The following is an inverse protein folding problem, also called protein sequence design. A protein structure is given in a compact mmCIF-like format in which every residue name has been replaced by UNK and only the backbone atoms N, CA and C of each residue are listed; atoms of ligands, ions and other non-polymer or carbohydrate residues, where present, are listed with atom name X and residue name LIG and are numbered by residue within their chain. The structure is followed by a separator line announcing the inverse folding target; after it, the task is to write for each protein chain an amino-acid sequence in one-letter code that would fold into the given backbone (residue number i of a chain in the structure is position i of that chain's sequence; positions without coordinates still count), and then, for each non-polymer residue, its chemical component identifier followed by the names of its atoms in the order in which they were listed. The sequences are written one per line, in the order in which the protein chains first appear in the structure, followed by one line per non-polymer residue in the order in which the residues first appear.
data_IF_193604176018
#
_entry.id   IF_193604176018
#
_cell.length_a   1.000
_cell.length_b   1.000
_cell.length_c   1.000
_cell.angle_alpha   90.00
_cell.angle_beta   90.00
_cell.angle_gamma   90.00
#
_symmetry.space_group_name_H-M   'P 1'
#
loop_
_entity.id
_entity.type
_entity.pdbx_description
1 polymer ?
#
# COMPACT_ATOMS: atom_id res chain seq x y z
N UNK A 1 3.10 1.46 -29.91
CA UNK A 1 2.50 2.30 -29.01
C UNK A 1 1.29 1.11 -28.22
N UNK A 2 0.64 0.42 -29.06
CA UNK A 2 -0.92 -0.25 -28.33
C UNK A 2 0.28 -1.56 -27.80
N UNK A 3 1.16 -1.82 -28.59
CA UNK A 3 2.05 -3.06 -27.24
C UNK A 3 2.93 -2.26 -25.65
N UNK A 4 3.07 -0.86 -25.93
CA UNK A 4 3.30 -0.97 -24.44
C UNK A 4 1.55 -0.31 -23.57
N UNK A 5 0.46 0.02 -24.19
CA UNK A 5 -0.81 0.44 -23.68
C UNK A 5 -1.10 -0.60 -23.52
N UNK A 6 -0.88 -2.10 -23.78
CA UNK A 6 -1.37 -3.52 -23.31
C UNK A 6 -0.34 -3.79 -22.28
N UNK A 7 0.70 -3.79 -22.37
CA UNK A 7 1.66 -4.22 -20.81
C UNK A 7 1.47 -3.36 -19.84
N UNK A 8 0.88 -1.81 -19.62
CA UNK A 8 0.78 -1.06 -18.95
C UNK A 8 -0.81 -1.67 -17.99
N UNK A 9 -1.83 -2.12 -19.21
CA UNK A 9 -3.16 -2.59 -18.38
C UNK A 9 -2.54 -4.17 -18.07
N UNK A 10 -1.66 -4.81 -18.79
CA UNK A 10 -1.36 -6.34 -17.77
C UNK A 10 -0.76 -5.96 -16.64
N UNK A 11 0.15 -5.06 -16.75
CA UNK A 11 0.63 -4.61 -15.00
C UNK A 11 -0.20 -4.02 -13.98
N UNK A 12 -1.06 -3.26 -14.06
CA UNK A 12 -2.36 -2.91 -13.24
C UNK A 12 -2.92 -4.58 -12.78
N UNK A 13 -3.49 -5.46 -13.71
CA UNK A 13 -4.27 -6.85 -13.63
C UNK A 13 -3.55 -7.25 -12.87
N UNK A 14 -1.85 -7.65 -13.30
CA UNK A 14 -1.17 -8.06 -11.98
C UNK A 14 -0.91 -7.94 -10.76
N UNK A 15 -1.04 -6.43 -10.43
CA UNK A 15 -0.66 -6.02 -9.14
C UNK A 15 -2.64 -6.26 -8.18
N UNK A 16 -3.43 -5.74 -9.25
CA UNK A 16 -4.84 -6.35 -8.64
C UNK A 16 -5.12 -7.43 -8.49
N UNK A 17 -4.70 -8.58 -9.45
CA UNK A 17 -4.74 -10.28 -8.93
C UNK A 17 -3.58 -10.67 -7.75
N UNK A 18 -2.35 -9.98 -7.77
CA UNK A 18 -1.18 -10.60 -7.10
C UNK A 18 -1.58 -10.04 -5.66
N UNK A 19 -2.18 -9.06 -5.45
CA UNK A 19 -1.92 -8.27 -4.02
C UNK A 19 -2.64 -9.04 -2.95
N UNK A 20 -3.94 -9.52 -3.59
CA UNK A 20 -4.23 -10.55 -2.21
C UNK A 20 -3.68 -11.83 -1.85
N UNK A 21 -2.81 -12.22 -3.16
CA UNK A 21 -2.48 -13.74 -2.70
C UNK A 21 -1.20 -13.02 -2.12
N UNK A 22 -0.45 -12.36 -1.98
CA UNK A 22 0.82 -11.65 -1.03
C UNK A 22 0.28 -11.50 0.33
N UNK A 23 -0.51 -11.21 0.35
CA UNK A 23 -1.80 -10.89 1.60
C UNK A 23 -1.89 -11.97 2.69
N UNK A 24 -2.30 -13.18 1.92
CA UNK A 24 -3.15 -14.78 1.47
C UNK A 24 -1.51 -15.62 2.47
N UNK A 25 -0.27 -15.47 1.04
CA UNK A 25 0.86 -16.14 1.45
C UNK A 25 1.50 -15.54 3.09
N UNK A 26 1.43 -14.18 3.22
CA UNK A 26 2.28 -13.74 4.81
C UNK A 26 1.20 -14.11 5.77
N UNK A 27 -0.15 -13.92 5.51
CA UNK A 27 -1.17 -14.61 6.83
C UNK A 27 -0.68 -16.29 6.82
N UNK A 28 -0.36 -16.78 6.23
CA UNK A 28 0.09 -18.02 6.09
C UNK A 28 1.21 -18.25 6.80
N UNK A 29 2.44 -17.83 6.32
CA UNK A 29 3.83 -17.81 6.77
C UNK A 29 3.70 -17.24 8.15
N UNK A 30 2.64 -16.71 8.40
CA UNK A 30 3.00 -15.96 9.83
C UNK A 30 2.14 -17.04 11.09
N UNK A 31 0.96 -17.30 10.15
CA UNK A 31 0.62 -18.78 11.30
C UNK A 31 1.97 -20.06 11.32
N UNK A 32 1.97 -20.21 10.42
CA UNK A 32 3.64 -21.40 10.34
C UNK A 32 4.01 -21.42 11.38
N UNK A 33 4.87 -19.76 11.40
CA UNK A 33 6.17 -19.62 12.45
C UNK A 33 5.31 -19.23 13.53
N UNK A 34 3.82 -19.21 14.10
CA UNK A 34 3.59 -19.46 15.19
C UNK A 34 2.89 -20.89 15.61
N UNK A 35 3.48 -22.16 14.62
CA UNK A 35 3.48 -23.07 15.11
C UNK A 35 1.78 -24.07 14.57
N UNK A 36 0.83 -22.92 13.78
CA UNK A 36 -0.20 -22.97 13.53
C UNK A 36 -0.31 -23.12 12.22
N UNK A 37 -1.74 -23.71 11.39
CA UNK A 37 -1.77 -24.24 10.22
C UNK A 37 -2.13 -23.40 9.38
N UNK A 38 -2.75 -22.11 9.83
CA UNK A 38 -3.31 -21.15 9.11
C UNK A 38 -4.44 -21.44 8.06
N UNK A 39 -4.80 -19.77 7.64
CA UNK A 39 -6.24 -19.98 6.57
C UNK A 39 -5.50 -20.68 5.41
N UNK A 40 -6.56 -20.50 4.24
CA UNK A 40 -5.75 -21.20 2.96
C UNK A 40 -5.06 -19.93 2.70
N UNK A 41 -4.36 -19.91 1.25
CA UNK A 41 -3.58 -18.63 0.82
C UNK A 41 -4.70 -17.82 -0.17
N UNK A 42 -5.42 -18.42 -0.84
CA UNK A 42 -6.80 -17.82 -1.38
C UNK A 42 -8.15 -17.09 -0.53
N UNK A 43 -7.57 -17.04 0.97
CA UNK A 43 -8.72 -16.69 1.77
C UNK A 43 -8.98 -15.46 1.19
N UNK A 44 -7.94 -14.58 1.12
CA UNK A 44 -8.04 -13.19 0.84
C UNK A 44 -9.22 -13.03 -0.13
N UNK A 45 -8.59 -13.73 -1.49
CA UNK A 45 -10.31 -13.59 -2.43
C UNK A 45 -11.39 -13.85 -2.16
N UNK A 46 -11.31 -15.04 -1.42
CA UNK A 46 -13.12 -15.39 -0.37
C UNK A 46 -13.48 -14.20 0.14
N UNK A 47 -12.67 -13.42 0.91
CA UNK A 47 -13.14 -12.56 1.89
C UNK A 47 -13.97 -10.98 0.74
N UNK A 48 -12.92 -11.17 0.10
CA UNK A 48 -13.08 -9.37 -1.09
C UNK A 48 -14.66 -10.49 -1.40
N UNK A 49 -14.93 -11.44 -2.24
CA UNK A 49 -16.22 -12.21 -2.99
C UNK A 49 -17.20 -11.79 -2.17
N UNK A 50 -16.64 -12.94 -0.61
CA UNK A 50 -17.85 -12.00 0.63
C UNK A 50 -18.62 -10.86 0.61
N UNK A 51 -17.31 -9.44 0.84
CA UNK A 51 -18.15 -8.27 0.88
C UNK A 51 -18.66 -7.94 -0.54
N UNK A 52 -18.05 -8.17 -1.59
CA UNK A 52 -18.97 -7.69 -2.33
C UNK A 52 -20.37 -7.98 -2.55
N UNK A 53 -20.60 -9.50 -1.97
CA UNK A 53 -22.19 -9.82 -2.00
C UNK A 53 -22.86 -8.98 -0.87
N UNK A 54 -22.04 -8.56 0.37
CA UNK A 54 -23.12 -7.75 1.35
C UNK A 54 -23.39 -6.48 1.22
N UNK A 55 -24.54 -6.23 1.53
CA UNK A 55 -24.71 -4.93 1.78
C UNK A 55 -24.38 -3.79 2.36
N UNK A 56 -23.75 -2.72 1.78
CA UNK A 56 -23.17 -1.85 2.39
C UNK A 56 -24.24 -0.84 3.34
N UNK A 57 -23.68 -0.55 4.83
CA UNK A 57 -24.43 0.35 5.90
C UNK A 57 -23.42 1.31 6.35
N UNK A 58 -24.08 2.77 5.96
CA UNK A 58 -23.18 3.87 6.05
C UNK A 58 -23.87 4.43 7.68
N UNK A 59 -22.62 5.07 7.88
CA UNK A 59 -23.10 5.85 9.11
C UNK A 59 -24.22 7.22 9.08
N UNK A 60 -25.00 7.56 9.58
CA UNK A 60 -26.20 8.55 9.28
C UNK A 60 -25.21 10.02 9.49
N UNK A 61 -24.48 10.19 9.78
CA UNK A 61 -23.76 11.28 10.44
C UNK A 61 -22.43 11.57 9.45
N UNK A 62 -22.23 10.30 8.89
CA UNK A 62 -20.85 10.26 7.46
C UNK A 62 -21.33 11.38 6.59
N UNK A 63 -20.09 12.24 6.28
CA UNK A 63 -20.25 12.99 5.27
C UNK A 63 -20.22 12.43 3.54
N UNK A 64 -19.80 13.29 2.38
CA UNK A 64 -19.59 12.78 1.55
C UNK A 64 -18.05 11.95 1.24
N UNK A 65 -17.13 12.72 2.13
CA UNK A 65 -16.03 11.85 2.32
C UNK A 65 -15.87 10.69 2.59
N UNK A 66 -16.67 10.11 3.50
CA UNK A 66 -16.56 8.50 4.08
C UNK A 66 -16.84 7.64 2.53
N UNK A 67 -17.80 8.25 1.37
CA UNK A 67 -18.46 7.39 0.70
C UNK A 67 -17.46 7.21 -0.43
N UNK A 68 -16.43 8.55 -0.65
CA UNK A 68 -15.67 8.63 -1.59
C UNK A 68 -14.48 8.64 -1.53
N UNK A 69 -13.97 7.98 -0.33
CA UNK A 69 -12.83 7.38 0.43
C UNK A 69 -12.48 6.02 -0.19
N UNK A 70 -12.89 4.73 -0.60
CA UNK A 70 -13.34 3.77 -0.79
C UNK A 70 -12.34 3.58 -2.25
N UNK A 71 -13.12 4.00 -2.85
CA UNK A 71 -12.67 4.67 -4.10
C UNK A 71 -11.36 4.93 -4.56
N UNK A 72 -10.90 6.57 -3.79
CA UNK A 72 -9.89 7.17 -3.71
C UNK A 72 -8.44 6.04 -3.33
N UNK A 73 -8.90 5.43 -1.79
CA UNK A 73 -8.07 4.07 -1.88
C UNK A 73 -7.26 3.29 -2.54
N UNK A 74 -8.64 2.57 -3.33
CA UNK A 74 -8.63 1.79 -4.33
C UNK A 74 -7.41 2.33 -5.39
N UNK A 75 -7.95 3.48 -5.98
CA UNK A 75 -7.08 3.91 -7.43
C UNK A 75 -5.78 4.41 -7.14
N UNK A 76 -5.27 5.01 -5.91
CA UNK A 76 -3.72 5.41 -5.89
C UNK A 76 -3.34 4.57 -6.20
N UNK A 77 -3.19 3.36 -5.64
CA UNK A 77 -2.09 2.29 -5.84
C UNK A 77 -2.36 1.65 -7.53
N UNK A 78 -3.25 1.83 -7.75
CA UNK A 78 -3.38 1.48 -9.54
C UNK A 78 -2.41 2.10 -10.46
N UNK A 79 -2.89 3.93 -10.01
CA UNK A 79 -2.13 5.17 -10.80
C UNK A 79 -0.84 4.59 -10.36
N UNK A 80 -0.02 4.37 -9.34
CA UNK A 80 1.51 4.34 -8.72
C UNK A 80 1.53 2.79 -9.75
N UNK A 81 1.17 2.19 -9.73
CA UNK A 81 1.69 0.81 -10.91
C UNK A 81 1.42 1.13 -12.45
N UNK A 82 0.94 2.48 -12.88
CA UNK A 82 1.28 2.61 -13.60
C UNK A 82 2.81 3.55 -13.88
N UNK A 83 3.31 4.00 -12.87
CA UNK A 83 4.52 4.34 -12.86
C UNK A 83 5.67 3.66 -12.46
N UNK A 84 5.23 2.53 -11.83
CA UNK A 84 6.86 1.48 -11.49
C UNK A 84 7.28 0.27 -12.84
N UNK A 85 8.43 -0.02 -12.45
CA UNK A 85 8.12 -1.32 -13.18
C UNK A 85 8.21 -2.52 -12.73
N UNK A 86 6.57 -2.83 -12.74
CA UNK A 86 6.44 -4.38 -12.11
C UNK A 86 6.71 -5.28 -13.28
N UNK A 87 6.61 -5.27 -14.53
CA UNK A 87 6.47 -6.28 -14.99
C UNK A 87 7.46 -6.36 -16.48
N UNK A 88 7.81 -5.08 -16.81
CA UNK A 88 9.01 -4.67 -17.74
C UNK A 88 10.05 -3.91 -16.74
N UNK A 89 11.31 -4.16 -17.42
CA UNK A 89 12.80 -3.16 -17.24
C UNK A 89 12.62 -1.87 -18.31
N UNK A 90 11.95 -2.02 -19.06
CA UNK A 90 11.70 -0.78 -20.39
C UNK A 90 10.74 0.42 -19.56
N UNK A 91 10.86 1.51 -20.03
CA UNK A 91 9.90 2.48 -19.47
C UNK A 91 8.09 2.19 -20.50
N UNK A 92 7.45 2.11 -20.09
CA UNK A 92 6.22 1.96 -20.56
C UNK A 92 5.43 3.24 -20.73
N UNK A 93 4.60 3.12 -21.58
CA UNK A 93 3.96 4.79 -22.06
C UNK A 93 3.21 5.62 -21.19
N UNK A 94 2.90 5.63 -20.02
CA UNK A 94 2.64 6.31 -18.78
C UNK A 94 3.99 6.55 -18.03
N UNK A 95 5.22 5.61 -18.16
CA UNK A 95 6.37 5.94 -17.19
C UNK A 95 7.08 7.09 -16.74
N UNK A 96 6.67 8.23 -17.71
CA UNK A 96 7.08 9.59 -17.42
C UNK A 96 5.96 10.23 -17.12
N UNK A 97 5.05 10.00 -16.65
CA UNK A 97 3.89 11.08 -15.72
C UNK A 97 4.09 11.41 -14.96
N UNK A 98 4.89 10.48 -13.95
CA UNK A 98 5.32 10.75 -12.88
C UNK A 98 6.78 10.55 -12.43
N UNK A 99 7.01 10.52 -11.44
CA UNK A 99 8.36 9.78 -10.89
C UNK A 99 8.04 9.33 -9.70
N UNK A 100 9.32 8.74 -9.00
CA UNK A 100 9.02 7.98 -7.30
C UNK A 100 8.18 8.89 -6.44
N UNK A 101 8.88 10.22 -6.28
CA UNK A 101 7.87 10.94 -5.30
C UNK A 101 6.81 11.53 -5.75
N UNK A 102 6.10 11.48 -7.09
CA UNK A 102 4.65 11.70 -6.98
C UNK A 102 4.13 10.62 -6.82
N UNK A 103 4.45 9.24 -7.33
CA UNK A 103 3.54 7.80 -6.75
C UNK A 103 3.78 8.01 -5.13
N UNK A 104 4.90 8.64 -4.39
CA UNK A 104 4.69 8.65 -2.97
C UNK A 104 3.43 9.55 -2.62
N UNK A 105 3.65 10.57 -3.03
CA UNK A 105 2.33 11.10 -2.84
C UNK A 105 0.86 10.96 -3.09
N UNK A 106 0.69 10.33 -4.65
CA UNK A 106 -0.20 9.35 -4.87
C UNK A 106 -1.26 8.50 -3.68
N UNK A 107 -0.15 7.79 -3.18
CA UNK A 107 -0.10 7.15 -2.28
C UNK A 107 -0.83 7.44 -1.01
N UNK A 108 0.43 9.01 -0.40
CA UNK A 108 0.05 9.71 0.63
C UNK A 108 -1.91 10.19 0.87
N UNK A 109 -2.12 10.48 -0.59
CA UNK A 109 -3.09 11.01 -0.76
C UNK A 109 -4.14 10.30 -0.57
N UNK A 110 -4.29 9.22 -0.63
CA UNK A 110 -5.74 7.33 -0.42
C UNK A 110 -4.90 7.94 1.10
N UNK A 111 -3.69 7.74 2.02
CA UNK A 111 -3.72 7.57 3.11
C UNK A 111 -4.57 9.07 4.14
N UNK A 112 -4.23 9.65 3.19
CA UNK A 112 -5.39 11.27 3.55
C UNK A 112 -6.60 10.92 4.14
N UNK A 113 -7.38 10.61 2.59
CA UNK A 113 -8.94 10.26 2.48
C UNK A 113 -9.22 9.25 3.50
N UNK A 114 -8.59 8.26 3.92
CA UNK A 114 -8.60 7.21 4.59
C UNK A 114 -8.73 7.60 6.29
N UNK A 115 -7.66 8.49 6.82
CA UNK A 115 -7.53 9.33 7.85
C UNK A 115 -8.99 10.19 8.05
N UNK A 116 -9.27 10.78 6.92
CA UNK A 116 -9.95 11.61 6.94
C UNK A 116 -11.79 10.91 7.49
N UNK A 117 -11.86 9.90 6.73
CA UNK A 117 -13.23 9.07 6.75
C UNK A 117 -12.87 8.49 8.08
N UNK A 118 -11.87 8.12 8.83
CA UNK A 118 -11.82 7.64 10.01
C UNK A 118 -12.73 8.70 11.20
N UNK A 119 -12.12 10.07 11.14
CA UNK A 119 -12.82 11.09 11.36
C UNK A 119 -14.28 11.53 11.37
N UNK A 120 -14.88 11.23 10.27
CA UNK A 120 -15.70 11.61 9.51
C UNK A 120 -17.30 11.06 10.28
N UNK A 121 -17.28 9.71 10.96
CA UNK A 121 -18.31 8.82 11.21
C UNK A 121 -18.74 9.00 12.70
N UNK A 122 -18.28 9.89 13.02
CA UNK A 122 -18.96 10.24 14.83
C UNK A 122 -18.21 9.44 15.51
N UNK A 123 -17.59 8.06 15.75
CA UNK A 123 -17.54 7.45 16.78
C UNK A 123 -15.79 8.00 17.01
N UNK A 124 -15.57 7.53 18.64
CA UNK A 124 -14.98 8.04 19.26
C UNK A 124 -13.45 7.40 19.23
N UNK A 125 -13.53 5.96 18.20
CA UNK A 125 -12.59 5.14 17.84
C UNK A 125 -12.14 5.76 16.57
N UNK A 126 -12.34 6.27 15.33
CA UNK A 126 -11.75 6.43 14.74
C UNK A 126 -10.95 7.29 14.73
N UNK A 127 -11.02 8.89 15.01
CA UNK A 127 -10.39 9.71 15.82
C UNK A 127 -8.74 9.53 16.26
N UNK A 128 -9.20 8.65 17.48
CA UNK A 128 -8.14 8.06 18.09
C UNK A 128 -6.87 7.58 17.13
N UNK A 129 -6.87 6.57 16.44
CA UNK A 129 -6.58 5.58 15.55
C UNK A 129 -6.03 6.45 14.87
N UNK A 130 -6.73 7.55 13.62
CA UNK A 130 -5.92 8.31 12.87
C UNK A 130 -5.14 8.98 13.42
N UNK A 131 -5.15 9.58 14.56
CA UNK A 131 -4.25 10.18 15.15
C UNK A 131 -3.23 9.40 15.35
N UNK A 132 -2.82 8.51 15.74
CA UNK A 132 -1.47 7.28 15.88
C UNK A 132 -1.26 7.10 14.93
N UNK A 133 -1.99 6.93 13.64
CA UNK A 133 -1.50 6.60 12.37
C UNK A 133 -0.59 7.68 11.91
N UNK A 134 -0.92 9.29 11.86
CA UNK A 134 -0.88 10.26 11.68
C UNK A 134 0.81 10.29 12.32
N UNK A 135 0.73 10.44 13.91
CA UNK A 135 1.89 10.23 14.29
C UNK A 135 3.21 8.90 13.58
N UNK A 136 2.79 8.07 13.29
CA UNK A 136 3.87 7.06 12.76
C UNK A 136 4.42 7.42 11.61
N UNK A 137 2.79 7.76 10.20
CA UNK A 137 3.37 8.70 9.34
C UNK A 137 4.26 9.63 9.55
N UNK A 138 4.49 10.56 10.01
CA UNK A 138 4.78 12.26 10.55
C UNK A 138 6.58 11.51 10.54
N UNK A 139 6.15 10.37 11.14
CA UNK A 139 7.97 10.13 11.23
C UNK A 139 8.60 9.46 10.34
N UNK A 140 7.69 8.39 9.58
CA UNK A 140 7.85 7.65 8.20
C UNK A 140 8.73 8.52 6.95
N UNK A 141 7.77 9.55 6.84
CA UNK A 141 7.80 10.72 5.77
C UNK A 141 8.87 11.22 5.44
N UNK A 142 9.92 11.52 6.65
CA UNK A 142 11.25 12.08 6.40
C UNK A 142 12.21 10.66 5.91
N UNK A 143 11.83 10.19 6.12
CA UNK A 143 12.80 8.31 5.52
C UNK A 143 12.24 8.04 4.30
N UNK A 144 11.20 8.02 3.91
CA UNK A 144 10.69 7.74 2.58
C UNK A 144 11.56 9.07 1.58
N UNK A 145 11.51 9.89 1.97
CA UNK A 145 11.88 11.54 1.65
C UNK A 145 13.67 11.08 1.16
N UNK A 146 14.44 10.76 2.28
CA UNK A 146 15.83 10.20 2.36
C UNK A 146 15.76 9.18 0.97
N UNK A 147 14.81 8.15 1.64
CA UNK A 147 15.06 6.71 0.47
C UNK A 147 15.17 7.33 -0.74
N UNK A 148 14.17 8.07 -1.31
CA UNK A 148 14.16 8.30 -2.86
C UNK A 148 15.11 9.60 -3.26
N UNK A 149 15.17 10.27 -2.66
CA UNK A 149 16.41 11.24 -3.07
C UNK A 149 17.76 10.56 -2.98
N UNK A 150 17.98 9.51 -2.00
CA UNK A 150 19.46 9.22 -2.58
C UNK A 150 19.51 8.21 -3.75
N UNK A 151 18.54 6.99 -3.53
CA UNK A 151 18.60 6.25 -4.81
C UNK A 151 18.37 7.17 -6.00
N UNK A 152 17.54 8.53 -6.41
CA UNK A 152 17.39 9.26 -6.97
C UNK A 152 18.87 9.71 -7.73
N UNK A 153 19.49 10.32 -6.51
CA UNK A 153 20.71 11.05 -6.73
C UNK A 153 22.28 10.14 -7.24
N UNK A 154 22.26 9.03 -6.97
CA UNK A 154 23.18 8.07 -7.27
C UNK A 154 22.42 7.63 -8.80
N UNK A 155 21.20 7.71 -9.26
CA UNK A 155 20.97 7.03 -10.65
C UNK A 155 20.71 8.45 -11.80
N UNK A 156 20.71 9.72 -10.91
CA UNK A 156 20.99 11.10 -12.03
C UNK A 156 19.50 11.22 -12.48
N UNK A 157 18.35 10.39 -11.93
CA UNK A 157 17.49 10.08 -12.29
C UNK A 157 16.27 10.04 -11.36
N UNK A 158 15.08 10.66 -11.26
CA UNK A 158 13.70 10.30 -10.22
C UNK A 158 12.98 9.45 -11.29
N UNK A 159 13.12 9.05 -12.10
CA UNK A 159 12.18 8.21 -12.79
C UNK A 159 12.29 6.40 -12.58
N UNK A 160 11.10 5.79 -12.16
CA UNK A 160 11.43 4.51 -11.46
C UNK A 160 12.31 3.53 -12.05
N UNK A 161 12.14 3.24 -13.40
CA UNK A 161 12.40 2.89 -15.01
C UNK A 161 14.17 3.02 -14.64
N UNK A 162 14.52 4.19 -14.62
CA UNK A 162 15.88 4.84 -14.90
C UNK A 162 17.16 4.39 -13.67
N UNK A 163 16.05 4.49 -12.67
CA UNK A 163 16.71 4.25 -11.24
C UNK A 163 16.74 2.34 -10.88
N UNK A 164 15.94 1.77 -11.28
CA UNK A 164 16.24 0.16 -11.24
C UNK A 164 17.28 0.18 -12.24
N UNK A 165 17.52 0.44 -13.22
CA UNK A 165 18.35 -0.41 -14.16
C UNK A 165 20.02 0.10 -13.76
N UNK A 166 19.82 1.63 -12.83
CA UNK A 166 21.48 1.93 -12.76
C UNK A 166 21.67 1.18 -11.50
N UNK A 167 20.54 0.37 -10.22
CA UNK A 167 21.05 0.05 -9.51
C UNK A 167 21.07 -1.49 -9.47
N UNK A 168 20.69 -2.08 -10.47
CA UNK A 168 21.05 -3.60 -10.82
C UNK A 168 22.14 -3.62 -12.28
N UNK A 169 22.28 -2.69 -12.44
CA UNK A 169 23.62 -3.01 -13.62
C UNK A 169 24.30 -2.10 -13.69
N UNK A 170 25.78 -2.43 -13.17
CA UNK A 170 25.90 -3.54 -12.81
C UNK A 170 25.45 -4.12 -11.57
N UNK A 171 25.81 -5.71 -11.45
CA UNK A 171 25.33 -6.19 -9.96
C UNK A 171 26.21 -5.54 -9.21
N UNK A 172 27.30 -5.37 -9.41
CA UNK A 172 28.13 -4.77 -8.35
C UNK A 172 27.22 -3.17 -7.26
N UNK A 173 26.88 -2.59 -7.80
CA UNK A 173 26.19 -1.74 -7.37
C UNK A 173 24.74 -2.05 -6.63
N UNK A 174 23.76 -3.26 -6.36
CA UNK A 174 22.65 -3.70 -5.65
C UNK A 174 23.37 -3.92 -4.11
N UNK A 175 24.67 -4.66 -4.24
CA UNK A 175 25.60 -4.96 -3.42
C UNK A 175 26.10 -4.16 -2.47
N UNK A 176 26.50 -2.73 -2.85
CA UNK A 176 26.80 -1.57 -2.72
C UNK A 176 26.27 -1.33 -1.23
N UNK A 177 27.19 -0.92 -0.25
CA UNK A 177 26.80 -0.69 1.12
C UNK A 177 25.50 0.24 1.63
N UNK A 178 25.72 1.47 0.66
CA UNK A 178 24.78 2.50 0.58
C UNK A 178 23.49 1.56 -0.30
N UNK A 179 23.27 0.85 -0.85
CA UNK A 179 22.19 0.20 -1.51
C UNK A 179 21.16 -0.27 -0.08
N UNK A 180 22.56 -1.26 0.29
CA UNK A 180 21.64 -2.31 1.11
C UNK A 180 21.12 -1.31 2.38
N UNK A 181 21.96 0.10 2.85
CA UNK A 181 21.30 0.56 3.91
C UNK A 181 19.99 1.12 3.72
N UNK A 182 19.91 1.79 2.26
CA UNK A 182 18.48 2.22 1.67
C UNK A 182 17.70 0.82 1.74
N UNK A 183 17.71 -0.08 1.34
CA UNK A 183 16.82 -1.55 1.05
C UNK A 183 16.65 -1.55 2.77
N UNK A 184 17.41 -1.38 3.96
CA UNK A 184 16.69 -2.23 4.91
C UNK A 184 15.94 -0.61 5.52
N UNK A 185 16.28 0.62 5.14
CA UNK A 185 15.59 1.61 5.77
C UNK A 185 14.13 1.81 5.05
N UNK A 186 14.00 1.40 3.29
CA UNK A 186 12.84 0.86 3.08
C UNK A 186 11.98 -0.20 3.47
N UNK A 187 12.63 -1.48 3.76
CA UNK A 187 11.88 -2.33 4.53
C UNK A 187 11.31 -2.09 5.77
N UNK A 188 12.03 -1.22 6.94
CA UNK A 188 11.54 -0.70 7.81
C UNK A 188 10.22 0.66 7.80
N UNK A 189 10.60 1.37 6.45
CA UNK A 189 9.29 2.30 6.07
C UNK A 189 8.06 1.33 5.99
N UNK A 190 8.27 0.11 4.72
CA UNK A 190 6.92 -0.64 4.49
C UNK A 190 6.44 -1.26 5.90
N UNK A 191 6.85 -1.84 7.17
CA UNK A 191 6.71 -2.19 7.76
C UNK A 191 5.68 -1.52 8.43
N UNK A 192 6.27 -0.39 8.85
CA UNK A 192 5.39 1.29 9.39
C UNK A 192 4.22 1.56 8.92
N UNK A 193 4.52 1.63 7.35
CA UNK A 193 3.13 1.58 6.48
C UNK A 193 2.06 0.99 6.42
N UNK A 194 2.54 -0.55 6.37
CA UNK A 194 2.19 -1.69 6.54
C UNK A 194 1.22 -2.20 7.74
N UNK A 195 1.48 -1.27 9.11
CA UNK A 195 0.73 -1.42 10.48
C UNK A 195 1.55 -3.39 10.63
N UNK A 196 2.66 -3.60 10.54
CA UNK A 196 3.07 -4.61 10.73
C UNK A 196 4.39 -4.59 12.28
N UNK A 197 4.37 -5.50 12.53
CA UNK A 197 5.18 -5.83 13.90
C UNK A 197 7.03 -5.54 13.30
N UNK A 198 7.30 -4.68 13.81
CA UNK A 198 7.17 -4.11 15.43
C UNK A 198 6.38 -2.99 15.75
N UNK A 199 5.76 -2.38 14.68
CA UNK A 199 5.21 -0.68 15.11
C UNK A 199 3.85 -0.97 14.83
N UNK A 200 2.71 -2.07 14.66
CA UNK A 200 2.09 -2.24 15.07
C UNK A 200 1.51 -3.87 14.84
N UNK A 201 0.25 -4.44 15.66
CA UNK A 201 0.08 -5.78 15.77
C UNK A 201 -1.26 -5.92 14.71
N UNK A 202 -1.84 -6.02 13.92
CA UNK A 202 -2.96 -6.60 13.06
C UNK A 202 -3.57 -7.51 13.17
N UNK A 203 -3.50 -8.27 14.54
CA UNK A 203 -3.94 -9.26 14.69
C UNK A 203 -4.61 -8.71 16.61
N UNK A 204 -3.96 -7.76 16.81
CA UNK A 204 -4.71 -7.02 18.05
C UNK A 204 -6.22 -6.46 17.48
N UNK A 205 -7.09 -6.41 18.16
CA UNK A 205 -8.34 -6.45 18.13
C UNK A 205 -8.96 -5.13 19.37
N UNK A 206 -7.94 -5.09 20.00
CA UNK A 206 -8.39 -4.02 21.50
C UNK A 206 -8.86 -2.59 20.89
N UNK A 207 -10.10 -2.07 20.62
CA UNK A 207 -10.60 -1.23 19.73
C UNK A 207 -9.29 0.08 20.63
N UNK A 208 -9.24 0.22 21.79
CA UNK A 208 -8.36 1.20 22.50
C UNK A 208 -6.67 1.17 22.13
N UNK A 209 -6.12 -0.20 21.27
CA UNK A 209 -4.84 0.03 20.93
C UNK A 209 -4.68 -0.27 19.11
N UNK A 210 -5.73 -0.07 18.57
CA UNK A 210 -6.34 -0.30 17.09
C UNK A 210 -5.46 1.16 16.77
N UNK A 211 -4.34 0.85 15.31
CA UNK A 211 -3.67 1.88 14.65
C UNK A 211 -3.97 1.71 13.32
N UNK A 212 -3.82 1.00 12.93
CA UNK A 212 -4.04 0.70 10.66
C UNK A 212 -5.70 0.40 11.01
N UNK A 213 -6.43 -0.62 11.50
CA UNK A 213 -7.35 -0.89 11.54
C UNK A 213 -8.39 -0.19 11.86
N UNK A 214 -8.10 0.87 12.19
CA UNK A 214 -9.73 1.88 13.00
C UNK A 214 -9.71 2.82 11.75
N UNK A 215 -9.30 2.64 10.82
CA UNK A 215 -9.34 3.84 9.45
C UNK A 215 -10.79 3.20 8.67
N UNK A 216 -10.52 1.70 9.21
CA UNK A 216 -11.60 0.69 8.35
C UNK A 216 -12.59 0.67 8.90
N UNK A 217 -12.90 0.59 10.32
CA UNK A 217 -13.63 0.21 11.51
C UNK A 217 -15.18 0.58 10.92
N UNK A 218 -15.32 1.34 10.55
CA UNK A 218 -17.33 1.76 10.54
C UNK A 218 -17.41 1.29 8.98
N UNK A 219 -16.47 1.04 7.95
CA UNK A 219 -17.23 0.41 6.35
C UNK A 219 -17.51 -1.44 6.78
N UNK A 220 -18.61 -1.26 5.78
CA UNK A 220 -19.15 -2.64 5.44
C UNK A 220 -19.48 -2.93 4.41
N UNK A 221 -19.38 -4.11 3.76
CA UNK A 221 -20.26 -4.11 2.24
C UNK A 221 -18.68 -3.88 1.46
N UNK A 222 -19.21 -3.29 0.36
CA UNK A 222 -18.48 -3.24 -0.75
C UNK A 222 -17.52 -2.18 -0.66
N UNK A 223 -17.72 -0.72 0.23
CA UNK A 223 -16.93 0.13 0.66
C UNK A 223 -15.62 -0.65 1.72
N UNK A 224 -15.74 -1.57 2.53
CA UNK A 224 -14.91 -2.17 3.20
C UNK A 224 -14.01 -3.22 2.06
N UNK A 225 -14.95 -3.64 1.58
CA UNK A 225 -14.19 -4.59 0.13
C UNK A 225 -12.86 -3.52 -0.72
N UNK A 226 -13.24 -3.08 -1.25
CA UNK A 226 -12.76 -1.21 -1.95
C UNK A 226 -10.96 -1.13 -0.93
N UNK A 227 -11.44 -0.57 0.20
CA UNK A 227 -10.51 -0.23 1.18
C UNK A 227 -9.59 -1.42 1.49
N UNK A 228 -10.00 -2.80 1.62
CA UNK A 228 -9.27 -3.82 2.01
C UNK A 228 -8.42 -4.30 0.69
N UNK A 229 -8.97 -3.87 -0.42
CA UNK A 229 -8.08 -4.20 -1.77
C UNK A 229 -7.41 -3.64 -1.92
N UNK A 230 -7.35 -1.95 -1.53
CA UNK A 230 -6.88 -0.95 -2.02
C UNK A 230 -5.20 -1.24 -1.20
N UNK A 231 -5.86 -1.56 0.11
CA UNK A 231 -4.64 -1.50 0.95
C UNK A 231 -3.55 -2.68 0.81
N UNK A 232 -4.31 -3.54 0.23
CA UNK A 232 -3.44 -5.01 -0.45
C UNK A 232 -2.77 -4.52 -1.63
N UNK A 233 -3.09 -3.77 -2.41
CA UNK A 233 -2.03 -3.45 -3.59
C UNK A 233 -1.40 -2.20 -3.35
N UNK A 234 -1.49 -1.11 -2.34
CA UNK A 234 -0.43 -0.27 -1.65
C UNK A 234 0.75 -1.00 -1.31
N UNK A 235 0.33 -2.17 -0.36
CA UNK A 235 1.47 -2.96 0.00
C UNK A 235 1.95 -3.60 -1.03
N UNK A 236 1.35 -4.59 -1.64
CA UNK A 236 2.07 -4.64 -2.64
C UNK A 236 3.13 -4.01 -3.95
N UNK A 237 2.75 -2.85 -4.11
CA UNK A 237 3.51 -1.66 -5.08
C UNK A 237 4.42 -1.33 -4.07
N UNK A 238 4.46 -1.48 -2.68
CA UNK A 238 5.63 -0.83 -1.66
C UNK A 238 6.62 -2.11 -1.69
N UNK A 239 6.12 -3.41 -2.35
CA UNK A 239 6.81 -4.43 -1.95
C UNK A 239 7.76 -4.61 -3.12
#
# INVERSE_FOLDING_TARGET
MAQRILFNLLQVLVVMAFAPLVGGVLSRLKEMVQSKRGPSIFQPYRDLWKLFHKDEVVSEDSSWIFRFTPYIVFVTPIFVALLIPVLTSYPLFFAFMGDMLGGGFVLALGGFFATLAAVDTANPYGPMGASRTRMVGFLAEPVFMIVFFTVSFVAGSTIPYIVQQKWVTPLANFFAPSHVLLLLAFLMLILAEGGRIPVDNPTGHFELAMIDESKSLEYSGRGFALMKWGGQMKFFVLL
#
